data_IF_462259496463
#
_entry.id   IF_462259496463
#
_cell.length_a   1.000
_cell.length_b   1.000
_cell.length_c   1.000
_cell.angle_alpha   90.00
_cell.angle_beta   90.00
_cell.angle_gamma   90.00
#
_symmetry.space_group_name_H-M   'P 1'
#
loop_
_entity.id
_entity.type
_entity.pdbx_description
1 polymer ?
#
# COMPACT_ATOMS: atom_id res chain seq x y z
N UNK A 1 41.88 -64.95 -49.58
CA UNK A 1 42.19 -64.13 -47.96
C UNK A 1 40.82 -62.77 -47.59
N UNK A 2 39.52 -63.22 -47.28
CA UNK A 2 39.25 -62.01 -46.58
C UNK A 2 38.45 -62.53 -45.50
N UNK A 3 38.77 -62.73 -44.77
CA UNK A 3 38.30 -62.93 -43.27
C UNK A 3 36.96 -62.20 -42.91
N UNK A 4 35.75 -62.29 -42.89
CA UNK A 4 34.74 -61.65 -42.56
C UNK A 4 34.38 -61.49 -41.18
N UNK A 5 34.81 -60.53 -40.42
CA UNK A 5 34.74 -60.40 -38.74
C UNK A 5 32.99 -60.54 -38.52
N UNK A 6 32.78 -61.41 -37.88
CA UNK A 6 31.34 -61.63 -37.60
C UNK A 6 31.04 -60.46 -36.18
N UNK A 7 30.32 -59.90 -36.35
CA UNK A 7 29.80 -58.66 -35.50
C UNK A 7 29.28 -59.45 -33.69
N UNK A 8 29.47 -59.61 -33.02
CA UNK A 8 29.11 -59.79 -31.71
C UNK A 8 27.82 -59.26 -31.65
N UNK A 9 26.43 -59.81 -31.52
CA UNK A 9 25.40 -58.93 -30.77
C UNK A 9 25.43 -58.85 -28.97
N UNK A 10 25.75 -57.52 -29.16
CA UNK A 10 25.80 -56.77 -27.91
C UNK A 10 24.57 -56.48 -27.53
N UNK A 11 23.12 -57.49 -26.99
CA UNK A 11 21.91 -57.57 -26.81
C UNK A 11 21.82 -56.91 -25.55
N UNK A 12 22.71 -56.88 -24.64
CA UNK A 12 22.76 -56.48 -23.10
C UNK A 12 23.73 -54.96 -23.08
N UNK A 13 24.12 -54.49 -23.88
CA UNK A 13 24.76 -53.07 -23.85
C UNK A 13 23.75 -52.13 -24.28
N UNK A 14 22.84 -52.22 -25.25
CA UNK A 14 21.97 -51.63 -25.62
C UNK A 14 20.71 -51.02 -24.55
N UNK A 15 20.50 -52.21 -23.80
CA UNK A 15 19.13 -52.03 -22.66
C UNK A 15 19.76 -51.22 -21.55
N UNK A 16 20.96 -51.30 -21.55
CA UNK A 16 21.53 -50.55 -20.21
C UNK A 16 21.35 -48.84 -20.85
N UNK A 17 22.13 -48.81 -22.37
CA UNK A 17 22.30 -47.48 -22.52
C UNK A 17 20.42 -47.01 -22.86
N UNK A 18 19.39 -47.65 -23.20
CA UNK A 18 18.48 -47.26 -23.22
C UNK A 18 18.34 -46.86 -22.17
N UNK A 19 18.21 -47.44 -20.91
CA UNK A 19 18.03 -46.98 -19.43
C UNK A 19 18.75 -46.21 -19.25
N UNK A 20 19.55 -45.83 -19.40
CA UNK A 20 20.48 -44.58 -19.13
C UNK A 20 19.79 -43.11 -19.56
N UNK A 21 19.56 -43.53 -20.97
CA UNK A 21 19.00 -42.22 -21.65
C UNK A 21 17.71 -42.22 -21.13
N UNK A 22 16.39 -42.76 -20.61
CA UNK A 22 15.62 -43.00 -20.48
C UNK A 22 15.34 -42.51 -19.00
N UNK A 23 16.47 -42.67 -18.19
CA UNK A 23 16.85 -41.57 -16.59
C UNK A 23 17.25 -40.35 -16.98
N UNK A 24 17.92 -40.09 -17.79
CA UNK A 24 18.70 -38.78 -18.50
C UNK A 24 17.50 -37.77 -18.49
N UNK A 25 16.57 -38.23 -19.50
CA UNK A 25 15.30 -37.74 -19.95
C UNK A 25 14.33 -37.31 -18.94
N UNK A 26 13.90 -38.22 -18.25
CA UNK A 26 13.26 -38.21 -17.10
C UNK A 26 13.42 -37.12 -15.42
N UNK A 27 14.59 -37.11 -15.81
CA UNK A 27 15.49 -36.46 -14.96
C UNK A 27 15.28 -34.49 -15.35
N UNK A 28 15.95 -34.65 -16.63
CA UNK A 28 15.56 -32.88 -17.37
C UNK A 28 13.55 -32.84 -17.27
N UNK A 29 12.95 -33.91 -17.95
CA UNK A 29 11.54 -33.26 -17.80
C UNK A 29 11.15 -32.80 -16.37
N UNK A 30 11.60 -33.46 -15.08
CA UNK A 30 11.08 -33.07 -14.25
C UNK A 30 11.64 -31.67 -13.33
N UNK A 31 13.26 -31.48 -13.76
CA UNK A 31 13.66 -30.06 -13.74
C UNK A 31 12.83 -29.17 -14.31
N UNK A 32 12.81 -29.35 -15.88
CA UNK A 32 11.61 -28.29 -16.50
C UNK A 32 10.36 -28.43 -16.48
N UNK A 33 9.95 -29.12 -15.52
CA UNK A 33 8.50 -29.15 -14.53
C UNK A 33 8.25 -28.13 -13.51
N UNK A 34 9.56 -28.73 -13.14
CA UNK A 34 9.51 -27.36 -11.34
C UNK A 34 9.62 -26.14 -11.39
N UNK A 35 10.82 -25.56 -12.74
CA UNK A 35 11.69 -24.66 -13.27
C UNK A 35 10.20 -23.75 -13.31
N UNK A 36 9.55 -24.78 -14.71
CA UNK A 36 8.25 -23.96 -14.98
C UNK A 36 7.30 -23.85 -14.28
N UNK A 37 6.85 -24.47 -13.29
CA UNK A 37 5.95 -24.03 -11.88
C UNK A 37 6.96 -22.74 -10.74
N UNK A 38 7.64 -23.19 -10.81
CA UNK A 38 8.54 -21.81 -10.37
C UNK A 38 8.55 -20.55 -10.96
N UNK A 39 8.50 -20.49 -12.47
CA UNK A 39 8.02 -19.23 -13.02
C UNK A 39 6.69 -18.39 -13.02
N UNK A 40 6.03 -19.67 -12.87
CA UNK A 40 4.25 -18.99 -13.18
C UNK A 40 4.32 -18.40 -11.82
N UNK A 41 4.72 -19.18 -10.38
CA UNK A 41 4.04 -18.86 -9.25
C UNK A 41 4.74 -16.96 -9.25
N UNK A 42 6.27 -16.97 -9.27
CA UNK A 42 6.97 -15.80 -9.56
C UNK A 42 6.25 -14.68 -10.30
N UNK A 43 6.01 -15.13 -11.45
CA UNK A 43 5.03 -14.20 -12.38
C UNK A 43 3.62 -14.10 -12.06
N UNK A 44 2.93 -14.84 -11.56
CA UNK A 44 1.63 -14.76 -10.42
C UNK A 44 1.61 -13.59 -9.33
N UNK A 45 2.93 -13.87 -8.97
CA UNK A 45 3.54 -13.12 -7.45
C UNK A 45 3.26 -11.97 -8.48
N UNK A 46 4.38 -11.47 -8.96
CA UNK A 46 4.91 -9.85 -9.65
C UNK A 46 3.16 -9.47 -10.55
N UNK A 47 2.73 -10.30 -11.20
CA UNK A 47 1.60 -9.75 -11.64
C UNK A 47 0.77 -9.40 -10.89
N UNK A 48 0.48 -10.05 -9.23
CA UNK A 48 -0.50 -9.41 -8.54
C UNK A 48 0.45 -8.19 -7.44
N UNK A 49 1.50 -8.18 -7.65
CA UNK A 49 2.48 -7.10 -7.08
C UNK A 49 2.03 -5.86 -7.85
N UNK A 50 2.39 -5.74 -8.93
CA UNK A 50 2.24 -4.61 -10.16
C UNK A 50 0.64 -4.23 -9.92
N UNK A 51 -0.35 -5.54 -9.90
CA UNK A 51 -1.77 -4.82 -9.82
C UNK A 51 -1.66 -3.94 -8.26
N UNK A 52 -1.67 -4.39 -7.28
CA UNK A 52 -1.71 -4.13 -6.14
C UNK A 52 -0.84 -2.80 -6.01
N UNK A 53 0.14 -2.58 -6.52
CA UNK A 53 0.83 -1.43 -6.78
C UNK A 53 -0.03 -0.54 -7.09
N UNK A 54 -0.20 -0.56 -8.84
CA UNK A 54 -1.25 0.87 -9.27
C UNK A 54 -2.72 0.88 -8.29
N UNK A 55 -3.32 -0.06 -7.85
CA UNK A 55 -4.28 0.33 -6.94
C UNK A 55 -3.88 0.97 -5.88
N UNK A 56 -3.23 1.04 -5.16
CA UNK A 56 -2.32 1.57 -4.12
C UNK A 56 -1.88 3.22 -4.63
N UNK A 57 -1.47 3.35 -6.04
CA UNK A 57 -1.23 4.51 -6.06
C UNK A 57 -2.73 4.86 -6.78
N UNK A 58 -3.34 4.81 -6.70
CA UNK A 58 -5.44 5.09 -7.15
C UNK A 58 -5.68 6.29 -6.14
N UNK A 59 -5.81 6.12 -4.98
CA UNK A 59 -6.21 7.17 -4.10
C UNK A 59 -4.86 8.12 -3.64
N UNK A 60 -3.66 7.86 -3.59
CA UNK A 60 -2.20 8.59 -3.67
C UNK A 60 -2.73 9.93 -4.87
N UNK A 61 -2.88 9.23 -6.17
CA UNK A 61 -3.26 10.35 -6.99
C UNK A 61 -4.41 11.24 -7.09
N UNK A 62 -5.45 10.58 -6.53
CA UNK A 62 -6.72 11.26 -6.08
C UNK A 62 -5.75 12.56 -5.54
N UNK A 63 -5.77 12.47 -4.38
CA UNK A 63 -4.68 13.45 -3.42
C UNK A 63 -4.11 14.73 -4.66
N UNK A 64 -3.46 14.42 -5.78
CA UNK A 64 -3.03 15.14 -6.67
C UNK A 64 -3.68 16.09 -7.60
N UNK A 65 -4.91 14.95 -8.11
CA UNK A 65 -5.38 15.56 -8.80
C UNK A 65 -7.06 16.48 -8.31
N UNK A 66 -7.26 15.78 -6.77
CA UNK A 66 -8.66 16.76 -6.66
C UNK A 66 -8.39 18.03 -6.23
N UNK A 67 -9.60 19.05 -6.07
CA UNK A 67 -9.38 20.02 -5.71
C UNK A 67 -9.07 20.47 -4.21
N UNK A 68 -7.89 20.78 -4.00
CA UNK A 68 -7.25 21.12 -2.58
C UNK A 68 -8.11 21.51 -1.42
N UNK A 69 -9.04 23.09 -1.90
CA UNK A 69 -9.58 23.74 -1.19
C UNK A 69 -10.98 22.96 -0.51
N UNK A 70 -11.23 21.38 -1.17
CA UNK A 70 -12.52 20.99 -1.00
C UNK A 70 -12.12 20.38 0.14
N UNK A 71 -10.54 19.42 0.21
CA UNK A 71 -9.95 18.33 0.69
C UNK A 71 -9.27 19.19 2.13
N UNK A 72 -9.14 20.29 2.43
CA UNK A 72 -8.32 20.92 3.25
C UNK A 72 -9.47 21.44 4.12
N UNK A 73 -10.93 21.38 3.31
CA UNK A 73 -12.36 21.91 4.43
C UNK A 73 -12.44 20.87 4.95
N UNK A 74 -13.45 21.25 7.01
CA UNK A 74 -13.44 20.52 7.54
C UNK A 74 -14.54 19.23 6.86
N UNK A 75 -15.11 19.39 5.75
CA UNK A 75 -15.62 18.56 5.35
C UNK A 75 -15.11 17.16 4.89
N UNK A 76 -13.58 17.98 4.68
CA UNK A 76 -12.16 16.54 3.81
C UNK A 76 -11.30 16.19 5.15
N UNK A 77 -10.84 14.74 4.77
CA UNK A 77 -10.39 14.19 5.81
C UNK A 77 -9.11 14.93 6.02
N UNK A 78 -8.14 15.61 4.90
CA UNK A 78 -7.35 16.30 5.33
C UNK A 78 -7.93 17.83 5.94
N UNK A 79 -8.94 18.26 5.79
CA UNK A 79 -8.92 19.37 6.92
C UNK A 79 -9.33 19.06 8.41
N UNK A 80 -9.70 18.01 8.46
CA UNK A 80 -10.75 17.18 10.01
C UNK A 80 -9.33 16.47 10.67
N UNK A 81 -8.50 15.93 9.88
CA UNK A 81 -7.47 15.86 10.49
C UNK A 81 -6.05 17.00 10.71
N UNK A 82 -6.14 18.02 10.10
CA UNK A 82 -5.41 19.22 10.49
C UNK A 82 -5.72 19.46 11.86
N UNK A 83 -7.27 19.62 11.52
CA UNK A 83 -7.82 20.27 12.63
C UNK A 83 -7.45 19.43 14.07
N UNK A 84 -8.14 18.44 14.21
CA UNK A 84 -7.80 17.29 15.49
C UNK A 84 -6.45 16.77 15.78
N UNK A 85 -5.79 16.80 15.10
CA UNK A 85 -4.00 16.85 15.18
C UNK A 85 -3.80 17.99 16.09
N UNK A 86 -4.07 19.03 15.69
CA UNK A 86 -4.03 20.46 17.02
C UNK A 86 -4.39 19.81 18.40
N UNK A 87 -5.50 19.30 18.34
CA UNK A 87 -5.93 18.93 20.08
C UNK A 87 -5.37 17.12 20.90
N UNK A 88 -4.65 16.61 19.53
CA UNK A 88 -4.19 15.20 20.01
C UNK A 88 -3.54 14.72 18.80
N UNK A 89 -2.00 15.09 18.51
CA UNK A 89 -0.92 14.92 17.74
C UNK A 89 -0.70 13.05 17.87
N UNK A 90 -0.15 12.89 16.64
CA UNK A 90 0.35 11.73 16.45
C UNK A 90 -0.97 10.39 16.05
N UNK A 91 -2.48 10.72 15.88
CA UNK A 91 -3.68 9.90 15.71
C UNK A 91 -3.13 10.09 13.96
N UNK A 92 -4.18 8.79 13.40
CA UNK A 92 -4.03 8.64 12.44
C UNK A 92 -5.71 9.03 11.83
N UNK A 93 -6.11 9.30 10.83
CA UNK A 93 -7.28 8.80 9.91
C UNK A 93 -7.53 8.16 9.12
N UNK A 94 -8.21 7.03 8.90
CA UNK A 94 -8.56 6.42 8.01
C UNK A 94 -9.91 6.59 7.76
N UNK A 95 -9.82 6.04 6.42
CA UNK A 95 -10.85 5.92 5.84
C UNK A 95 -10.51 4.61 4.52
N UNK A 96 -12.10 4.15 3.92
CA UNK A 96 -11.85 3.40 3.03
C UNK A 96 -12.17 3.86 1.74
N UNK A 97 -11.05 3.30 0.71
CA UNK A 97 -11.19 4.17 -1.28
C UNK A 97 -12.76 3.35 -1.52
N UNK A 98 -13.43 3.79 -1.66
CA UNK A 98 -14.88 3.14 -2.37
C UNK A 98 -15.22 4.35 -3.74
N UNK A 99 -14.64 4.49 -4.86
CA UNK A 99 -14.81 4.93 -5.88
C UNK A 99 -16.20 4.25 -6.73
N UNK A 100 -16.51 3.19 -6.52
CA UNK A 100 -17.96 2.79 -7.08
C UNK A 100 -19.05 3.54 -6.19
N UNK A 101 -18.59 4.23 -4.79
CA UNK A 101 -19.76 4.66 -4.32
C UNK A 101 -20.12 6.50 -4.24
N UNK A 102 -21.39 7.00 -4.21
CA UNK A 102 -20.90 8.15 -4.16
C UNK A 102 -21.09 9.25 -3.21
N UNK A 103 -19.84 8.76 -2.04
CA UNK A 103 -19.30 8.88 -0.93
C UNK A 103 -18.54 9.94 -1.77
N UNK A 104 -18.05 11.15 -1.46
CA UNK A 104 -17.04 12.34 -1.44
C UNK A 104 -15.60 11.36 -1.33
N UNK A 105 -14.64 11.20 -1.93
CA UNK A 105 -13.41 11.18 -1.21
C UNK A 105 -13.03 12.03 0.17
N UNK A 106 -12.68 10.63 0.80
CA UNK A 106 -11.91 11.02 1.95
C UNK A 106 -13.13 12.23 3.06
N UNK A 107 -14.29 11.98 2.96
CA UNK A 107 -15.54 13.26 3.38
C UNK A 107 -15.45 12.34 5.27
N UNK A 108 -15.08 13.85 5.50
CA UNK A 108 -14.93 13.47 7.27
C UNK A 108 -15.73 13.24 7.52
N UNK A 109 -17.31 12.55 7.40
CA UNK A 109 -18.17 11.54 7.91
C UNK A 109 -18.21 10.06 7.54
N UNK A 110 -16.89 9.74 7.09
CA UNK A 110 -16.35 8.15 6.40
C UNK A 110 -14.99 7.81 7.09
N UNK A 111 -14.59 9.18 8.49
CA UNK A 111 -13.29 8.71 8.65
C UNK A 111 -13.33 8.31 10.19
N UNK A 112 -12.41 7.62 10.72
CA UNK A 112 -12.30 7.12 12.02
C UNK A 112 -10.60 7.51 12.30
N UNK A 113 -10.65 8.22 13.37
CA UNK A 113 -9.58 8.45 14.41
C UNK A 113 -8.79 7.35 14.90
N UNK A 114 -7.83 6.77 14.71
CA UNK A 114 -6.86 5.73 15.34
C UNK A 114 -5.88 6.50 16.14
N UNK A 115 -5.65 5.65 17.13
CA UNK A 115 -3.91 6.05 18.39
C UNK A 115 -3.77 5.27 17.92
N UNK A 116 -2.43 5.30 17.89
CA UNK A 116 -1.29 3.98 17.88
C UNK A 116 -1.21 3.78 19.21
N UNK A 117 -1.39 2.03 19.17
CA UNK A 117 -1.06 1.54 20.90
C UNK A 117 0.27 2.12 21.36
N UNK A 118 -0.47 1.90 22.79
CA UNK A 118 0.63 1.56 23.50
C UNK A 118 2.25 0.48 23.45
N UNK A 119 1.55 -0.77 22.78
CA UNK A 119 2.28 -1.97 22.75
C UNK A 119 2.13 -2.20 21.11
N UNK A 120 3.76 -2.34 20.20
CA UNK A 120 4.42 -2.59 19.33
C UNK A 120 3.43 -3.93 18.37
N UNK A 121 2.82 -4.73 19.55
CA UNK A 121 2.09 -5.62 18.81
C UNK A 121 0.69 -5.46 19.03
N UNK A 122 -0.05 -4.53 19.77
CA UNK A 122 -1.20 -4.43 19.56
C UNK A 122 -1.95 -3.56 18.81
N UNK A 123 -2.88 -3.64 18.53
CA UNK A 123 -4.00 -2.93 17.79
C UNK A 123 -4.15 -1.82 18.30
N UNK A 124 -4.25 -0.94 17.34
CA UNK A 124 -5.08 0.66 17.26
C UNK A 124 -6.43 0.55 18.18
N UNK A 125 -6.56 2.23 18.72
CA UNK A 125 -8.03 1.78 19.23
C UNK A 125 -8.51 3.42 19.00
N UNK A 126 -9.91 3.32 18.62
CA UNK A 126 -10.08 4.17 17.73
C UNK A 126 -11.15 5.42 19.14
N UNK A 127 -10.47 7.01 18.71
CA UNK A 127 -10.77 8.05 19.32
C UNK A 127 -11.84 8.31 18.68
N UNK A 128 -12.87 8.22 17.69
CA UNK A 128 -13.79 8.81 16.93
C UNK A 128 -13.93 8.23 15.22
N UNK A 129 -14.88 8.27 15.00
CA UNK A 129 -15.55 7.41 13.60
C UNK A 129 -16.44 5.95 13.88
N UNK A 130 -16.79 5.43 13.13
CA UNK A 130 -17.58 4.09 13.19
C UNK A 130 -16.99 3.44 11.62
N UNK A 131 -17.57 1.98 11.54
CA UNK A 131 -17.18 0.79 10.79
C UNK A 131 -17.54 1.63 9.35
N UNK A 132 -17.81 2.52 8.78
CA UNK A 132 -17.92 3.05 7.70
C UNK A 132 -15.86 3.64 6.69
N UNK A 133 -15.22 3.90 8.25
CA UNK A 133 -14.01 4.12 7.93
C UNK A 133 -13.38 3.10 7.61
N UNK A 134 -13.48 1.84 8.15
CA UNK A 134 -13.10 0.12 7.79
C UNK A 134 -13.48 0.44 6.40
N UNK A 135 -12.63 -0.32 5.65
CA UNK A 135 -12.64 -1.64 4.65
C UNK A 135 -13.18 -3.09 5.13
N UNK A 136 -14.23 -2.49 4.28
CA UNK A 136 -14.60 -4.98 4.62
C UNK A 136 -14.12 -5.37 3.28
N UNK A 137 -13.51 -6.41 3.60
CA UNK A 137 -12.78 -7.12 2.49
C UNK A 137 -14.01 -7.96 1.39
N UNK A 138 -14.83 -8.08 1.78
CA UNK A 138 -15.39 -8.72 0.88
C UNK A 138 -16.51 -8.05 0.26
N UNK A 139 -16.86 -6.29 0.18
CA UNK A 139 -17.46 -5.81 -0.14
C UNK A 139 -16.99 -3.93 -0.75
N UNK A 140 -16.69 -3.82 0.03
CA UNK A 140 -15.85 -2.56 -0.48
C UNK A 140 -14.54 -2.67 -1.46
N UNK A 141 -14.60 -3.17 -2.49
CA UNK A 141 -14.04 -3.01 -3.78
C UNK A 141 -13.56 -2.33 -4.42
N UNK A 142 -12.33 -1.71 -4.90
CA UNK A 142 -12.52 -0.39 -5.57
C UNK A 142 -12.75 -0.62 -7.21
N UNK A 143 -13.51 -1.43 -7.51
CA UNK A 143 -13.91 -1.71 -8.86
C UNK A 143 -15.09 -3.03 -9.17
N UNK A 144 -15.64 -2.74 -9.88
CA UNK A 144 -16.97 -4.24 -10.27
C UNK A 144 -16.38 -5.46 -10.30
N UNK A 145 -14.81 -5.33 -10.56
CA UNK A 145 -13.75 -7.04 -10.66
C UNK A 145 -13.79 -7.22 -9.20
N UNK A 146 -14.62 -6.93 -8.58
CA UNK A 146 -14.19 -7.35 -7.09
C UNK A 146 -12.73 -7.89 -6.53
N UNK A 147 -11.29 -7.48 -6.95
CA UNK A 147 -10.46 -7.88 -6.19
C UNK A 147 -9.63 -7.28 -5.79
N UNK A 148 -9.57 -5.96 -5.76
CA UNK A 148 -9.07 -5.04 -4.86
C UNK A 148 -9.71 -4.15 -3.90
N UNK A 149 -9.23 -4.63 -2.34
CA UNK A 149 -9.80 -2.99 -1.57
C UNK A 149 -8.45 -2.56 -0.93
N UNK A 150 -8.86 -1.31 -0.97
CA UNK A 150 -7.83 -0.22 -0.87
C UNK A 150 -8.01 1.06 -0.11
N UNK A 151 -7.42 0.70 1.78
CA UNK A 151 -7.50 1.06 3.19
C UNK A 151 -6.18 2.71 2.85
N UNK A 152 -7.20 3.84 2.99
CA UNK A 152 -5.83 4.59 3.14
C UNK A 152 -6.14 5.51 4.24
N UNK A 153 -4.88 5.89 5.36
CA UNK A 153 -4.84 6.55 6.29
C UNK A 153 -3.95 7.98 5.82
N UNK A 154 -4.54 8.72 7.06
CA UNK A 154 -3.74 10.08 6.83
C UNK A 154 -3.08 10.50 8.10
N UNK A 155 -1.89 10.95 8.02
CA UNK A 155 -1.11 11.05 9.70
C UNK A 155 -0.40 12.81 9.34
N UNK A 156 -1.02 13.65 10.46
CA UNK A 156 0.08 14.86 10.34
C UNK A 156 1.50 14.36 10.81
N UNK A 157 2.62 14.47 10.64
CA UNK A 157 3.78 14.22 11.18
C UNK A 157 4.22 15.46 11.98
N UNK A 158 4.72 14.80 13.34
CA UNK A 158 5.15 15.91 14.20
C UNK A 158 6.36 15.71 14.50
N UNK A 159 7.12 14.87 14.04
CA UNK A 159 8.49 14.63 13.69
C UNK A 159 9.47 16.01 12.88
N UNK A 160 10.29 16.37 13.81
CA UNK A 160 11.35 17.63 13.04
C UNK A 160 11.73 17.18 11.75
N UNK A 161 11.83 18.09 10.78
CA UNK A 161 12.40 17.86 9.40
C UNK A 161 13.31 17.58 9.20
N UNK A 162 14.76 16.70 9.65
CA UNK A 162 15.96 16.52 9.61
C UNK A 162 16.19 16.33 7.92
N UNK A 163 17.57 17.03 7.41
CA UNK A 163 18.02 16.61 6.11
C UNK A 163 17.65 17.25 4.85
N UNK A 164 16.29 18.02 4.36
CA UNK A 164 15.79 18.34 3.86
C UNK A 164 16.57 19.05 2.49
N UNK A 165 16.62 18.47 1.71
CA UNK A 165 17.19 18.84 0.42
C UNK A 165 17.04 20.61 -0.03
N UNK A 166 17.95 20.88 -0.35
CA UNK A 166 17.48 22.59 -0.82
C UNK A 166 16.14 22.39 -1.71
N UNK A 167 15.83 22.96 -1.38
CA UNK A 167 13.84 23.65 -2.11
C UNK A 167 12.97 22.70 -1.71
N UNK A 168 12.86 21.55 -0.98
CA UNK A 168 12.05 20.42 -0.47
C UNK A 168 10.96 21.30 0.18
N UNK A 169 10.71 22.52 0.56
CA UNK A 169 9.86 23.24 1.38
C UNK A 169 9.12 24.32 0.22
N UNK A 170 9.58 24.21 -0.89
CA UNK A 170 9.42 25.01 -2.13
C UNK A 170 7.70 24.44 -2.49
N UNK A 171 6.56 25.43 -2.20
CA UNK A 171 5.51 25.19 -3.35
C UNK A 171 5.40 24.79 -4.54
N UNK A 172 4.71 24.03 -4.98
CA UNK A 172 5.11 23.47 -5.99
C UNK A 172 4.41 24.43 -7.35
N UNK A 173 5.07 24.59 -8.70
CA UNK A 173 5.35 25.84 -9.73
C UNK A 173 6.28 26.79 -9.35
N UNK A 174 7.15 26.83 -8.01
CA UNK A 174 8.15 27.46 -7.75
C UNK A 174 9.37 27.31 -8.91
N UNK A 175 9.89 28.54 -9.63
CA UNK A 175 10.74 28.42 -10.56
C UNK A 175 11.67 29.34 -9.79
N UNK A 176 12.87 29.01 -9.43
CA UNK A 176 14.18 29.88 -8.21
C UNK A 176 15.44 29.94 -9.77
N UNK A 177 15.30 28.80 -10.63
CA UNK A 177 15.86 29.94 -11.93
C UNK A 177 15.48 30.96 -12.55
N UNK A 178 13.98 31.20 -12.39
CA UNK A 178 13.46 32.28 -13.27
C UNK A 178 13.26 33.19 -12.28
N UNK A 179 14.14 33.33 -11.40
CA UNK A 179 13.71 34.77 -9.90
C UNK A 179 12.53 34.89 -9.95
N UNK A 180 12.18 33.63 -9.56
CA UNK A 180 10.15 33.76 -9.37
C UNK A 180 10.45 34.20 -7.47
N UNK A 181 9.95 35.36 -6.97
CA UNK A 181 9.76 35.50 -5.52
C UNK A 181 9.39 34.64 -4.80
N UNK A 182 10.48 33.89 -3.97
CA UNK A 182 9.54 33.23 -3.00
C UNK A 182 8.71 33.50 -2.07
N UNK A 183 7.23 33.18 -2.11
CA UNK A 183 6.46 33.06 -1.63
C UNK A 183 6.18 34.05 -0.47
N UNK A 184 6.15 35.41 -0.55
CA UNK A 184 6.54 36.83 0.65
C UNK A 184 5.43 36.14 2.02
N UNK A 185 4.31 35.24 1.60
CA UNK A 185 2.82 35.32 2.43
C UNK A 185 2.75 33.86 2.62
N UNK A 186 3.46 33.03 3.02
CA UNK A 186 3.60 31.70 3.52
C UNK A 186 3.47 32.01 5.54
N UNK A 187 2.38 31.96 5.49
CA UNK A 187 1.84 31.75 6.60
C UNK A 187 2.01 30.37 7.74
N UNK A 188 1.62 29.21 7.17
CA UNK A 188 1.66 28.08 7.33
C UNK A 188 2.17 27.05 6.65
N UNK A 189 2.95 26.00 6.98
CA UNK A 189 3.05 24.99 6.38
C UNK A 189 2.91 23.55 7.20
N UNK A 190 2.09 22.68 6.32
CA UNK A 190 2.19 21.40 7.60
C UNK A 190 2.56 20.24 6.12
N UNK A 191 2.92 19.26 7.20
CA UNK A 191 3.10 17.90 6.50
C UNK A 191 1.80 16.89 6.65
N UNK A 192 1.52 16.15 5.42
CA UNK A 192 0.19 15.32 5.23
C UNK A 192 0.80 14.15 4.77
N UNK A 193 1.11 13.21 5.92
CA UNK A 193 1.60 11.94 4.75
C UNK A 193 0.27 10.77 4.84
N UNK A 194 -0.04 10.51 3.60
CA UNK A 194 -0.78 9.58 3.24
C UNK A 194 -0.12 7.78 3.03
N UNK A 195 -0.80 7.32 3.68
CA UNK A 195 -0.17 5.78 3.39
C UNK A 195 -1.59 4.92 2.78
N UNK A 196 -1.75 4.29 1.52
CA UNK A 196 -2.66 3.63 1.24
C UNK A 196 -1.87 2.14 0.90
N UNK A 197 -3.13 1.38 1.64
CA UNK A 197 -2.59 0.01 1.69
C UNK A 197 -3.80 -0.74 1.11
N UNK A 198 -3.42 -1.37 -0.36
CA UNK A 198 -4.22 -2.11 -1.33
C UNK A 198 -4.03 -3.79 -0.84
N UNK A 199 -4.94 -4.28 -0.45
CA UNK A 199 -5.60 -5.85 -0.06
C UNK A 199 -5.89 -6.69 -1.15
N UNK A 200 -5.65 -7.85 -1.31
CA UNK A 200 -6.14 -8.85 -2.65
C UNK A 200 -6.53 -9.30 -1.41
N UNK A 201 -8.00 -9.66 -0.87
CA UNK A 201 -8.73 -10.62 -0.25
C UNK A 201 -9.22 -12.10 -0.49
N UNK A 202 -8.88 -12.11 -2.12
CA UNK A 202 -9.32 -13.64 -2.20
C UNK A 202 -8.21 -14.80 -2.64
N UNK A 203 -7.03 -13.85 -1.77
CA UNK A 203 -6.02 -14.95 -1.31
C UNK A 203 -5.90 -15.49 -0.02
N UNK A 204 -7.03 -14.86 1.20
CA UNK A 204 -7.20 -14.69 2.46
C UNK A 204 -7.72 -16.38 2.93
N UNK A 205 -6.72 -17.14 3.45
CA UNK A 205 -7.27 -18.28 3.64
C UNK A 205 -8.49 -18.09 4.64
N UNK A 206 -8.04 -17.19 5.49
CA UNK A 206 -9.55 -16.90 6.38
C UNK A 206 -9.52 -15.21 5.82
N UNK A 207 -10.53 -15.03 5.28
CA UNK A 207 -11.15 -13.54 5.64
C UNK A 207 -11.79 -12.82 6.47
N UNK A 208 -11.69 -13.51 8.16
CA UNK A 208 -12.34 -12.96 9.13
C UNK A 208 -10.66 -12.56 9.61
N UNK A 209 -9.57 -13.44 9.77
CA UNK A 209 -8.43 -12.66 10.39
C UNK A 209 -7.74 -11.71 9.68
N UNK A 210 -8.07 -11.79 7.76
CA UNK A 210 -7.96 -10.65 7.09
C UNK A 210 -8.46 -9.71 7.86
N UNK A 211 -9.62 -9.68 7.89
CA UNK A 211 -10.39 -8.61 8.28
C UNK A 211 -9.96 -8.03 9.49
N UNK A 212 -9.95 -8.64 10.82
CA UNK A 212 -9.16 -8.62 11.75
C UNK A 212 -7.29 -7.64 11.86
N UNK A 213 -6.60 -7.77 10.65
CA UNK A 213 -6.04 -6.54 10.35
C UNK A 213 -6.11 -5.11 10.30
N UNK A 214 -7.44 -5.25 9.67
CA UNK A 214 -7.56 -3.64 9.02
C UNK A 214 -8.68 -3.07 9.45
N UNK A 215 -9.42 -4.06 10.93
CA UNK A 215 -10.46 -3.53 11.64
C UNK A 215 -12.03 -3.78 11.21
N UNK A 216 -13.30 -3.68 11.89
CA UNK A 216 -14.45 -3.02 11.67
C UNK A 216 -14.81 -2.44 12.10
N UNK A 217 -14.82 -1.83 13.60
CA UNK A 217 -15.93 -0.64 13.45
C UNK A 217 -14.70 -0.79 14.93
N UNK A 218 -15.37 0.53 15.62
CA UNK A 218 -14.40 0.81 17.07
C UNK A 218 -14.81 0.10 18.01
N UNK A 219 -15.16 -1.14 18.13
CA UNK A 219 -14.84 -1.84 19.13
C UNK A 219 -13.95 -3.47 18.67
N UNK A 220 -13.77 -2.86 17.26
CA UNK A 220 -12.77 -4.44 16.59
C UNK A 220 -11.39 -3.26 15.79
N UNK A 221 -10.81 -2.36 16.26
CA UNK A 221 -9.69 -1.70 15.58
C UNK A 221 -8.47 -2.47 14.65
N UNK A 222 -8.43 -2.41 13.91
CA UNK A 222 -6.78 -3.12 13.00
C UNK A 222 -5.50 -2.71 13.86
N UNK A 223 -5.00 -2.72 13.25
CA UNK A 223 -3.42 -2.27 13.10
C UNK A 223 -3.06 -0.73 12.57
N UNK A 224 -2.37 -0.01 13.06
CA UNK A 224 -1.83 1.04 11.96
C UNK A 224 -1.28 0.72 10.85
N UNK A 225 -1.40 2.08 9.75
CA UNK A 225 -1.38 1.59 8.69
C UNK A 225 0.05 2.02 8.09
N UNK A 226 0.65 2.46 8.93
CA UNK A 226 2.37 2.56 8.82
C UNK A 226 3.29 2.58 10.22
N UNK A 227 4.36 2.52 10.09
CA UNK A 227 5.14 2.60 11.59
C UNK A 227 6.62 3.80 11.27
N UNK A 228 6.45 4.60 10.20
CA UNK A 228 7.57 5.27 9.95
C UNK A 228 7.42 6.31 10.49
N UNK A 229 6.63 7.05 11.90
CA UNK A 229 7.32 7.71 13.03
C UNK A 229 8.47 7.07 14.14
N UNK A 230 9.29 7.74 14.30
CA UNK A 230 10.05 7.78 15.26
C UNK A 230 9.32 6.63 16.70
N UNK A 231 7.94 7.12 16.80
CA UNK A 231 7.03 6.67 18.27
C UNK A 231 6.85 5.10 17.74
N UNK A 232 6.67 5.01 16.47
CA UNK A 232 5.75 4.27 15.90
C UNK A 232 6.61 2.99 15.50
N UNK A 233 7.93 2.94 15.66
CA UNK A 233 8.91 2.49 15.00
C UNK A 233 9.07 0.82 15.20
N UNK A 234 8.80 0.07 14.37
CA UNK A 234 8.63 -1.48 14.59
C UNK A 234 7.24 -2.15 15.47
N UNK A 235 6.30 -0.91 14.88
CA UNK A 235 4.86 -1.49 15.58
C UNK A 235 4.46 -2.35 13.96
N UNK A 236 3.68 -3.13 14.42
CA UNK A 236 2.92 -4.22 13.70
C UNK A 236 1.73 -3.53 12.94
N UNK A 237 1.93 -3.50 11.64
CA UNK A 237 1.53 -2.95 10.50
C UNK A 237 0.01 -3.52 9.94
N UNK A 238 -0.97 -2.70 9.54
CA UNK A 238 -1.89 -3.58 8.86
C UNK A 238 -1.40 -4.71 7.11
N UNK A 239 -0.22 -4.17 6.72
CA UNK A 239 0.46 -4.86 5.82
C UNK A 239 1.30 -6.46 6.26
N UNK A 240 1.83 -5.66 8.06
CA UNK A 240 2.47 -6.93 8.47
C UNK A 240 2.05 -7.88 8.86
N UNK A 241 0.58 -7.50 9.42
CA UNK A 241 -0.34 -8.96 9.59
C UNK A 241 -1.02 -9.61 8.40
N UNK A 242 -0.88 -8.81 7.37
CA UNK A 242 -1.88 -9.43 6.29
C UNK A 242 -0.70 -10.02 5.34
N UNK A 243 0.56 -9.85 5.86
CA UNK A 243 1.85 -10.82 5.17
C UNK A 243 1.77 -11.81 6.11
N UNK A 244 2.11 -11.74 7.41
CA UNK A 244 1.86 -12.92 8.01
C UNK A 244 0.41 -14.16 7.89
N UNK A 245 -0.30 -13.55 7.28
CA UNK A 245 -1.74 -14.64 7.48
C UNK A 245 -1.43 -15.07 5.94
N UNK A 246 -0.71 -14.66 4.17
CA UNK A 246 -0.14 -14.58 3.11
C UNK A 246 -1.05 -13.72 2.34
N UNK A 247 -1.82 -12.73 2.67
CA UNK A 247 -2.83 -12.36 2.18
C UNK A 247 -1.70 -11.30 1.09
N UNK A 248 -1.59 -11.14 -0.33
CA UNK A 248 -0.70 -9.86 -0.91
C UNK A 248 -1.40 -8.90 -0.22
N UNK A 249 -0.20 -8.06 -0.36
CA UNK A 249 -0.93 -6.91 0.01
C UNK A 249 0.38 -5.58 -0.32
N UNK A 250 0.45 -4.32 -0.65
CA UNK A 250 1.14 -3.30 -1.27
C UNK A 250 0.67 -1.90 -0.15
N UNK A 251 1.58 -1.59 0.60
CA UNK A 251 1.71 -0.17 1.61
C UNK A 251 2.76 0.83 1.04
N UNK A 252 2.12 1.77 0.15
CA UNK A 252 2.47 2.68 -0.07
C UNK A 252 2.49 4.06 0.75
N UNK A 253 3.30 4.60 1.17
CA UNK A 253 3.38 5.71 1.92
C UNK A 253 4.35 7.31 1.99
N UNK A 254 3.11 8.82 1.15
CA UNK A 254 4.14 9.68 0.67
C UNK A 254 3.69 10.89 1.58
N UNK A 255 4.16 11.73 1.18
CA UNK A 255 4.34 13.05 2.22
C UNK A 255 3.86 13.71 1.16
N UNK A 256 3.07 15.15 1.71
CA UNK A 256 2.86 16.23 1.05
C UNK A 256 2.94 17.56 2.09
N UNK A 257 3.27 18.98 1.19
CA UNK A 257 3.72 20.07 2.24
C UNK A 257 2.34 20.45 1.84
N UNK A 258 1.47 21.00 2.62
CA UNK A 258 0.55 21.89 2.69
C UNK A 258 0.98 23.15 2.88
N UNK A 259 0.77 24.18 1.86
CA UNK A 259 1.48 26.00 2.18
C UNK A 259 0.19 26.56 2.02
N UNK A 260 0.00 27.19 2.95
CA UNK A 260 -1.40 28.33 2.90
C UNK A 260 -0.64 29.87 2.56
N UNK A 261 -0.77 30.30 1.42
CA UNK A 261 -0.36 31.70 0.84
C UNK A 261 -1.86 32.85 0.99
N UNK A 262 -1.24 33.63 1.54
CA UNK A 262 -2.52 34.89 1.75
C UNK A 262 -1.81 35.86 -0.43
N UNK A 263 -3.50 35.75 -0.93
CA UNK A 263 -2.69 36.24 -2.13
C UNK A 263 -3.91 37.55 -1.96
N UNK A 264 -3.14 39.18 -1.57
CA UNK A 264 -3.93 40.07 -1.66
C UNK A 264 -4.78 40.61 -3.32
N UNK A 265 -6.27 40.35 -2.82
CA UNK A 265 -7.57 40.81 -3.81
C UNK A 265 -7.41 41.71 -4.18
N UNK A 266 -6.92 42.90 -2.91
CA UNK A 266 -7.43 44.26 -3.50
C UNK A 266 -6.42 45.11 -2.21
N UNK A 267 -6.53 46.70 -2.31
CA UNK A 267 -5.75 47.23 -1.88
C UNK A 267 -6.24 47.86 -0.58
N UNK A 268 -5.18 47.99 0.72
CA UNK A 268 -5.78 48.11 1.64
C UNK A 268 -6.43 49.81 1.75
#
# INVERSE_FOLDING_TARGET
>A
MKKMLLASSQRGATLIVVLFMLILITLIGVFAIRTAMTSLNIATNTQVGQFLSQTADTPLNQFYTSDLSKMVDLSGVVGFALQDSKLEPGNEYIFCYRPTSKVKFGASQSVATLRPPANKTAKATVASGGSAAFCDLTKDFGSNREAVVTQVAIKIPNDAVTDLPPGALLGEGTNVSAGTILPKNVVEQQRVRVTTTSIFPAFAKDIKAAQACVGIDSANPGYISDNTDVETKDFKTIANCLVDLGVPVNSQTQEFNLQTLFTQTEKP
#
